data_IF_012517801150
#
_entry.id   IF_012517801150
#
_cell.length_a   1.000
_cell.length_b   1.000
_cell.length_c   1.000
_cell.angle_alpha   90.00
_cell.angle_beta   90.00
_cell.angle_gamma   90.00
#
_symmetry.space_group_name_H-M   'P 1'
#
loop_
_entity.id
_entity.type
_entity.pdbx_description
1 polymer ?
#
# COMPACT_ATOMS: atom_id res chain seq x y z
N UNK A 1 -21.04 -4.66 -7.88
CA UNK A 1 -20.10 -5.40 -8.75
C UNK A 1 -18.82 -5.30 -8.21
N UNK A 2 -18.24 -6.37 -7.26
CA UNK A 2 -17.48 -6.59 -6.81
C UNK A 2 -16.37 -7.13 -7.71
N UNK A 3 -15.24 -6.29 -8.32
CA UNK A 3 -14.21 -7.01 -8.76
C UNK A 3 -13.28 -8.19 -8.37
N UNK A 4 -14.13 -9.16 -8.45
CA UNK A 4 -13.59 -10.06 -7.67
C UNK A 4 -12.18 -10.82 -8.52
N UNK A 5 -11.29 -9.91 -7.87
CA UNK A 5 -9.90 -10.40 -8.73
C UNK A 5 -9.61 -11.68 -8.75
N UNK A 6 -10.13 -13.09 -9.11
CA UNK A 6 -9.42 -14.41 -9.61
C UNK A 6 -8.31 -14.29 -9.76
N UNK A 7 -7.45 -13.55 -10.34
CA UNK A 7 -6.06 -13.50 -11.24
C UNK A 7 -4.57 -13.59 -9.57
N UNK A 8 -5.46 -14.15 -8.49
CA UNK A 8 -4.15 -14.01 -7.28
C UNK A 8 -3.55 -15.79 -7.50
N UNK A 9 -4.50 -16.62 -8.14
CA UNK A 9 -4.24 -18.30 -7.66
C UNK A 9 -2.90 -18.61 -7.94
N UNK A 10 -2.70 -17.91 -9.27
CA UNK A 10 -1.06 -18.43 -10.22
C UNK A 10 0.09 -17.36 -9.00
N UNK A 11 0.12 -17.85 -7.96
CA UNK A 11 1.19 -17.49 -7.13
C UNK A 11 1.91 -18.79 -7.15
N UNK A 12 2.42 -19.35 -8.05
CA UNK A 12 3.54 -20.80 -7.97
C UNK A 12 4.59 -20.27 -8.35
N UNK A 13 5.09 -19.15 -9.12
CA UNK A 13 6.37 -18.69 -9.49
C UNK A 13 6.50 -17.13 -9.64
N UNK A 14 5.55 -16.80 -8.64
CA UNK A 14 5.76 -15.19 -9.03
C UNK A 14 6.92 -14.43 -7.70
N UNK A 15 7.94 -13.73 -7.93
CA UNK A 15 8.61 -12.88 -7.17
C UNK A 15 7.76 -12.31 -6.26
N UNK A 16 7.26 -13.17 -4.85
CA UNK A 16 6.67 -12.93 -3.60
C UNK A 16 6.47 -11.73 -3.40
N UNK A 17 4.95 -11.55 -3.26
CA UNK A 17 4.57 -9.78 -2.32
C UNK A 17 4.61 -9.54 -1.23
N UNK A 18 4.86 -8.70 -0.74
CA UNK A 18 4.67 -7.86 0.87
C UNK A 18 2.92 -7.07 0.51
N UNK A 19 2.65 -7.74 1.77
CA UNK A 19 1.04 -7.07 2.10
C UNK A 19 1.50 -5.69 3.44
N UNK A 20 1.21 -4.86 2.58
CA UNK A 20 1.38 -3.04 3.48
C UNK A 20 -0.28 -2.43 3.67
N UNK A 21 -0.80 -3.10 4.58
CA UNK A 21 -1.90 -2.03 5.61
C UNK A 21 -1.77 -0.68 5.66
N UNK A 22 -2.37 0.27 5.22
CA UNK A 22 -2.28 2.06 6.03
C UNK A 22 -3.70 1.86 6.42
N UNK A 23 -3.66 2.63 7.30
CA UNK A 23 -4.84 2.55 8.15
C UNK A 23 -5.04 4.44 8.50
N UNK A 24 -6.16 5.21 8.04
CA UNK A 24 -6.43 6.42 8.58
C UNK A 24 -6.76 6.49 10.15
N UNK A 25 -6.24 7.14 10.79
CA UNK A 25 -5.97 7.67 12.19
C UNK A 25 -7.24 8.42 12.44
N UNK A 26 -6.90 10.04 11.49
CA UNK A 26 -7.82 11.01 11.59
C UNK A 26 -8.77 11.02 10.89
N UNK A 27 -10.10 11.21 11.13
CA UNK A 27 -10.97 11.33 10.27
C UNK A 27 -11.45 13.02 9.32
N UNK A 28 -10.17 13.48 9.47
CA UNK A 28 -10.02 14.35 8.96
C UNK A 28 -8.90 14.54 7.92
N UNK A 29 -8.06 13.54 7.93
CA UNK A 29 -7.39 13.37 7.03
C UNK A 29 -7.96 13.50 5.59
N UNK A 30 -6.98 12.87 4.16
CA UNK A 30 -7.83 13.16 2.96
C UNK A 30 -8.05 11.22 2.63
N UNK A 31 -9.37 11.16 2.07
CA UNK A 31 -10.01 9.51 1.51
C UNK A 31 -8.98 8.62 1.25
N UNK A 32 -9.34 7.15 1.08
CA UNK A 32 -8.45 6.37 0.37
C UNK A 32 -7.89 6.34 -1.06
N UNK A 33 -9.08 7.02 -1.72
CA UNK A 33 -8.80 7.48 -2.91
C UNK A 33 -7.70 8.59 -3.03
N UNK A 34 -7.84 9.31 -2.23
CA UNK A 34 -6.53 10.74 -2.39
C UNK A 34 -5.17 10.00 -2.22
N UNK A 35 -5.80 9.49 -0.58
CA UNK A 35 -4.30 8.78 0.19
C UNK A 35 -3.61 7.80 -1.16
N UNK A 36 -4.49 7.26 -1.61
CA UNK A 36 -3.86 6.11 -2.50
C UNK A 36 -2.77 6.77 -3.47
N UNK A 37 -3.17 7.39 -4.25
CA UNK A 37 -2.87 8.34 -5.41
C UNK A 37 -1.32 9.15 -4.96
N UNK A 38 -1.38 9.50 -3.52
CA UNK A 38 -0.55 10.28 -3.03
C UNK A 38 0.54 9.49 -2.83
N UNK A 39 0.74 8.10 -1.85
CA UNK A 39 1.06 6.98 -1.80
C UNK A 39 2.10 6.72 -2.82
N UNK A 40 0.96 6.17 -3.91
CA UNK A 40 1.70 5.51 -5.49
C UNK A 40 2.92 6.99 -6.27
N UNK A 41 2.32 8.10 -5.80
CA UNK A 41 3.14 9.11 -6.70
C UNK A 41 4.54 9.30 -5.38
N UNK A 42 4.38 9.31 -4.41
CA UNK A 42 5.56 8.97 -3.57
C UNK A 42 7.16 7.98 -3.33
N UNK A 43 5.53 6.52 -3.46
CA UNK A 43 6.60 5.46 -3.01
C UNK A 43 7.89 5.35 -4.28
N UNK A 44 9.03 5.26 -3.80
CA UNK A 44 10.37 4.83 -4.40
C UNK A 44 9.80 4.10 -6.17
N UNK A 45 10.32 4.52 -7.45
CA UNK A 45 9.86 4.40 -8.66
C UNK A 45 10.56 2.63 -9.02
N UNK A 46 11.46 2.26 -8.29
CA UNK A 46 11.77 0.57 -7.95
C UNK A 46 10.94 -0.27 -7.27
N UNK A 47 10.00 0.17 -6.28
CA UNK A 47 9.17 -0.84 -5.68
C UNK A 47 7.51 -0.64 -6.65
N UNK A 48 7.73 -1.97 -7.22
CA UNK A 48 6.12 -2.16 -8.09
C UNK A 48 5.09 -2.45 -7.10
N UNK A 49 4.54 -1.68 -7.32
CA UNK A 49 2.93 -1.73 -6.22
C UNK A 49 1.66 -1.92 -6.80
N UNK A 50 0.90 -2.95 -6.46
CA UNK A 50 -0.73 -2.95 -6.96
C UNK A 50 -1.20 -2.63 -6.12
N UNK A 51 -1.92 -0.93 -5.69
CA UNK A 51 -2.79 -0.58 -4.71
C UNK A 51 -4.20 -1.71 -4.90
N UNK A 52 -4.77 -1.71 -3.61
CA UNK A 52 -6.32 -1.91 -3.43
C UNK A 52 -7.12 -1.31 -2.08
N UNK A 53 -7.74 -0.39 -3.02
CA UNK A 53 -8.89 0.40 -1.74
C UNK A 53 -9.78 -0.22 -1.34
N UNK A 54 -9.61 -1.05 -0.25
CA UNK A 54 -10.77 -1.80 0.24
C UNK A 54 -11.96 -0.69 0.71
N UNK A 55 -12.98 -0.70 -0.33
CA UNK A 55 -14.51 0.09 -0.31
C UNK A 55 -15.01 0.19 0.92
N UNK A 56 -15.43 -0.59 2.27
CA UNK A 56 -16.07 -1.16 2.82
C UNK A 56 -16.34 -0.30 4.87
N UNK A 57 -15.05 0.60 4.05
CA UNK A 57 -14.55 1.80 5.24
C UNK A 57 -14.27 2.96 4.91
N UNK A 58 -13.45 3.10 3.92
CA UNK A 58 -12.71 3.90 3.16
C UNK A 58 -11.40 4.83 4.42
N UNK A 59 -11.45 3.96 5.37
CA UNK A 59 -9.99 4.21 6.19
C UNK A 59 -8.96 2.82 6.30
N UNK A 60 -8.54 2.46 5.15
CA UNK A 60 -7.51 1.92 4.60
C UNK A 60 -7.65 1.47 3.10
N UNK A 61 -6.13 1.34 3.10
CA UNK A 61 -5.97 0.87 2.04
C UNK A 61 -4.96 0.00 2.09
N UNK A 62 -4.66 -1.90 1.18
CA UNK A 62 -3.85 -2.25 0.87
C UNK A 62 -3.07 -2.13 -0.58
N UNK A 63 -1.67 -2.03 -0.22
CA UNK A 63 -1.16 -1.96 -1.23
C UNK A 63 0.01 -3.78 -1.21
N UNK A 64 0.22 -3.87 -2.52
CA UNK A 64 0.97 -5.72 -2.50
C UNK A 64 1.96 -4.99 -3.34
N UNK A 65 3.14 -4.87 -2.34
CA UNK A 65 4.58 -4.66 -3.08
C UNK A 65 5.36 -5.65 -4.00
N UNK A 66 5.72 -6.12 -4.76
CA UNK A 66 6.42 -6.49 -4.54
C UNK A 66 8.25 -6.99 -4.58
N UNK A 67 8.23 -8.01 -4.02
CA UNK A 67 9.80 -8.57 -3.72
C UNK A 67 10.45 -8.41 -5.01
N UNK A 68 11.92 -7.55 -4.73
CA UNK A 68 13.03 -7.94 -5.97
C UNK A 68 14.07 -8.86 -4.93
N UNK A 69 15.35 -8.90 -5.58
CA UNK A 69 16.18 -10.29 -4.51
C UNK A 69 16.93 -8.95 -4.18
N UNK A 70 16.91 -7.52 -4.22
CA UNK A 70 17.75 -6.81 -3.55
C UNK A 70 16.84 -6.22 -1.87
N UNK A 71 15.79 -6.03 -1.87
CA UNK A 71 14.99 -5.35 -1.37
C UNK A 71 14.17 -6.36 -0.42
N UNK A 72 14.08 -5.99 0.95
CA UNK A 72 14.12 -7.23 2.08
C UNK A 72 12.29 -6.60 2.60
N UNK A 73 11.50 -7.18 3.10
CA UNK A 73 10.55 -7.12 3.16
C UNK A 73 10.50 -5.90 4.55
N UNK A 74 11.54 -5.88 5.35
CA UNK A 74 12.40 -4.75 6.41
C UNK A 74 12.34 -3.34 5.48
N UNK A 75 12.94 -3.29 4.35
CA UNK A 75 13.36 -2.47 3.21
C UNK A 75 12.23 -1.79 2.68
N UNK A 76 11.46 -2.51 2.55
CA UNK A 76 9.69 -1.99 2.02
C UNK A 76 8.91 -1.33 2.83
N UNK A 77 8.94 -2.13 4.40
CA UNK A 77 7.78 -1.43 5.16
C UNK A 77 8.50 0.09 5.59
N UNK A 78 10.15 -0.24 5.71
CA UNK A 78 10.75 1.21 5.95
C UNK A 78 10.63 2.25 4.81
N UNK A 79 10.56 1.72 3.48
CA UNK A 79 10.33 2.77 3.01
C UNK A 79 8.59 3.58 3.05
N UNK A 80 7.54 2.30 3.15
CA UNK A 80 6.59 3.07 3.05
C UNK A 80 5.93 4.24 4.50
N UNK A 81 6.88 3.30 5.47
CA UNK A 81 6.76 4.28 7.27
C UNK A 81 7.06 5.82 6.34
N UNK A 82 8.59 5.89 5.86
CA UNK A 82 9.16 7.09 4.96
C UNK A 82 8.31 7.67 4.26
N UNK A 83 7.69 7.47 3.53
CA UNK A 83 6.43 8.01 2.73
C UNK A 83 5.16 8.33 3.48
N UNK A 84 4.68 7.77 4.46
CA UNK A 84 3.71 7.85 5.40
C UNK A 84 4.37 9.35 6.41
N UNK A 85 5.16 9.25 6.60
CA UNK A 85 5.60 10.43 6.87
C UNK A 85 5.29 11.87 6.69
N UNK A 86 5.11 12.10 5.13
CA UNK A 86 4.80 12.93 4.26
C UNK A 86 3.95 13.72 4.69
N UNK A 87 4.00 15.02 4.99
CA UNK A 87 2.85 15.57 4.85
C UNK A 87 1.52 15.49 3.86
N UNK A 88 1.52 15.09 2.81
CA UNK A 88 0.61 14.69 1.84
C UNK A 88 -0.40 13.69 2.77
N UNK A 89 0.33 13.32 3.72
CA UNK A 89 0.12 11.50 3.93
C UNK A 89 -0.31 11.97 5.61
N UNK A 90 -0.32 13.16 5.81
CA UNK A 90 -1.14 13.03 7.60
C UNK A 90 -2.50 12.32 7.61
N UNK A 91 -2.48 11.68 9.24
CA UNK A 91 -3.45 11.39 9.20
C UNK A 91 -3.63 10.08 9.15
N UNK A 92 -2.72 9.05 8.15
CA UNK A 92 -2.46 7.57 7.83
C UNK A 92 -1.15 7.00 8.69
N UNK A 93 -1.14 5.90 8.78
CA UNK A 93 -0.13 5.25 9.47
C UNK A 93 -0.30 3.84 8.74
N UNK A 94 0.98 2.69 9.13
CA UNK A 94 0.91 1.70 8.72
C UNK A 94 0.54 0.86 9.86
N UNK A 95 -0.46 -0.10 9.46
CA UNK A 95 -0.85 -0.97 10.25
C UNK A 95 0.47 -2.13 10.59
N UNK A 96 0.27 -2.80 11.81
CA UNK A 96 1.30 -3.64 12.34
C UNK A 96 1.08 -4.57 12.38
#
# INVERSE_FOLDING_TARGET
MTAQWQGCADIGNAPGYVEVVTVREDSAAPSAETTVIRLLGLLPRHLRCVPEVAEVAGDRVRLWIARDVATSDSDIHRAVRAVLADAALWGWTQQR
#
